data_IF_053978151630
#
_entry.id   IF_053978151630
#
_cell.length_a   1.000
_cell.length_b   1.000
_cell.length_c   1.000
_cell.angle_alpha   90.00
_cell.angle_beta   90.00
_cell.angle_gamma   90.00
#
_symmetry.space_group_name_H-M   'P 1'
#
loop_
_entity.id
_entity.type
_entity.pdbx_description
1 polymer ?
#
# COMPACT_ATOMS: atom_id res chain seq x y z
N UNK A 1 -6.79 11.36 22.12
CA UNK A 1 -5.33 11.45 21.70
C UNK A 1 -5.30 13.35 20.82
N UNK A 2 -4.47 13.21 20.18
CA UNK A 2 -5.08 14.79 19.97
C UNK A 2 -4.81 13.86 18.28
N UNK A 3 -5.72 14.44 17.55
CA UNK A 3 -6.20 14.44 15.75
C UNK A 3 -5.14 15.68 15.30
N UNK A 4 -4.12 15.03 14.49
CA UNK A 4 -2.63 16.20 13.99
C UNK A 4 -2.62 16.04 12.47
N UNK A 5 -3.24 14.97 12.09
CA UNK A 5 -2.79 14.88 10.41
C UNK A 5 -3.94 13.89 9.26
N UNK A 6 -4.26 14.74 8.54
CA UNK A 6 -5.25 13.78 7.44
C UNK A 6 -4.15 13.63 6.27
N UNK A 7 -4.15 12.03 5.36
CA UNK A 7 -3.61 11.68 4.58
C UNK A 7 -4.75 11.30 3.75
N UNK A 8 -4.26 11.98 2.15
CA UNK A 8 -5.47 11.55 1.22
C UNK A 8 -3.94 10.02 0.79
N UNK A 9 -5.01 9.36 -0.01
CA UNK A 9 -4.46 7.56 -0.68
C UNK A 9 -6.12 7.46 -1.86
N UNK A 10 -4.95 7.28 -2.60
CA UNK A 10 -5.50 6.91 -4.12
C UNK A 10 -5.94 5.67 -4.12
N UNK A 11 -5.57 4.51 -3.38
CA UNK A 11 -5.63 3.07 -3.21
C UNK A 11 -4.66 2.91 -3.01
N UNK A 12 -4.32 1.33 -2.52
CA UNK A 12 -3.36 0.74 -1.46
C UNK A 12 -3.28 1.31 0.01
N UNK A 13 -1.72 0.57 0.58
CA UNK A 13 -1.73 0.98 2.01
C UNK A 13 -0.93 2.02 2.18
N UNK A 14 -1.07 2.57 3.62
CA UNK A 14 -0.23 3.68 4.02
C UNK A 14 0.90 2.78 4.36
N UNK A 15 2.10 3.85 4.56
CA UNK A 15 3.55 3.07 5.06
C UNK A 15 3.87 4.30 5.79
N UNK A 16 4.15 3.39 7.23
CA UNK A 16 5.11 4.04 8.10
C UNK A 16 6.64 3.58 8.27
N UNK A 17 7.23 5.04 8.20
CA UNK A 17 8.68 4.11 8.34
C UNK A 17 9.50 5.24 8.94
N UNK A 18 10.47 5.07 9.21
CA UNK A 18 11.98 5.86 10.21
C UNK A 18 12.22 7.10 8.89
N UNK A 19 12.41 8.19 9.12
CA UNK A 19 12.61 8.90 8.16
C UNK A 19 14.25 8.30 7.31
N UNK A 20 14.81 7.94 8.08
CA UNK A 20 16.30 7.54 7.02
C UNK A 20 15.78 6.44 6.51
N UNK A 21 14.76 5.44 6.90
CA UNK A 21 14.49 4.61 6.24
C UNK A 21 13.32 5.26 5.16
N UNK A 22 12.29 5.81 5.21
CA UNK A 22 11.92 5.77 3.93
C UNK A 22 13.00 6.87 3.34
N UNK A 23 14.08 7.59 3.37
CA UNK A 23 14.88 8.03 2.39
C UNK A 23 14.95 7.03 1.19
N UNK A 24 15.25 5.59 1.54
CA UNK A 24 15.37 4.72 0.65
C UNK A 24 14.54 4.03 0.08
N UNK A 25 12.87 4.42 0.09
CA UNK A 25 12.04 3.73 -0.28
C UNK A 25 11.42 4.50 -1.97
N UNK A 26 11.57 3.66 -2.82
CA UNK A 26 11.59 4.15 -4.11
C UNK A 26 9.45 4.26 -4.88
N UNK A 27 8.91 3.96 -4.25
CA UNK A 27 7.15 3.57 -3.94
C UNK A 27 7.41 2.94 -5.24
N UNK A 28 6.12 3.43 -5.87
CA UNK A 28 5.60 2.74 -7.39
C UNK A 28 6.49 3.18 -8.79
N UNK A 29 7.79 3.72 -8.31
CA UNK A 29 8.62 4.15 -9.39
C UNK A 29 8.91 2.95 -9.95
N UNK A 30 9.08 2.78 -11.26
CA UNK A 30 9.85 1.68 -11.97
C UNK A 30 11.09 1.64 -12.08
N UNK A 31 11.05 -0.10 -11.92
CA UNK A 31 12.41 -0.78 -11.56
C UNK A 31 12.91 -1.65 -12.82
N UNK A 32 13.76 -1.01 -13.88
CA UNK A 32 13.64 -2.17 -15.18
C UNK A 32 14.44 -2.86 -14.82
N UNK A 33 14.19 -4.21 -15.34
CA UNK A 33 14.84 -5.42 -15.27
C UNK A 33 15.06 -6.46 -14.25
N UNK A 34 13.91 -6.00 -13.11
CA UNK A 34 13.84 -6.56 -12.01
C UNK A 34 12.25 -7.80 -11.87
N UNK A 35 11.86 -7.42 -13.04
CA UNK A 35 10.54 -7.73 -13.36
C UNK A 35 10.52 -9.59 -13.16
N UNK A 36 10.87 -10.23 -12.69
CA UNK A 36 10.87 -11.86 -12.59
C UNK A 36 9.46 -12.53 -12.23
N UNK A 37 8.29 -11.65 -12.53
CA UNK A 37 7.29 -12.94 -12.51
C UNK A 37 6.39 -12.43 -13.96
N UNK A 38 5.59 -13.41 -14.22
CA UNK A 38 4.69 -13.44 -15.23
C UNK A 38 3.59 -13.39 -14.52
N UNK A 39 2.85 -11.91 -14.44
CA UNK A 39 1.61 -12.60 -14.43
C UNK A 39 0.14 -12.24 -15.18
N UNK A 40 -0.75 -13.14 -15.32
CA UNK A 40 -1.65 -13.13 -16.03
C UNK A 40 -2.89 -13.47 -15.14
N UNK A 41 -4.01 -12.61 -15.75
CA UNK A 41 -5.38 -13.08 -15.43
C UNK A 41 -6.28 -12.99 -16.52
N UNK A 42 -7.66 -13.24 -16.46
CA UNK A 42 -8.72 -13.21 -17.55
C UNK A 42 -9.99 -14.18 -17.53
N UNK A 43 -10.63 -14.19 -18.48
CA UNK A 43 -12.29 -14.27 -19.02
C UNK A 43 -12.07 -16.17 -19.12
N UNK A 44 -10.96 -16.23 -20.22
CA UNK A 44 -10.44 -17.53 -20.62
C UNK A 44 -9.30 -18.11 -20.65
N UNK A 45 -8.50 -17.59 -19.77
CA UNK A 45 -7.12 -18.38 -18.69
C UNK A 45 -7.54 -19.92 -18.95
N UNK A 46 -8.62 -20.40 -18.69
CA UNK A 46 -8.75 -22.07 -18.82
C UNK A 46 -8.73 -22.96 -20.05
N UNK A 47 -9.16 -22.09 -20.94
CA UNK A 47 -8.60 -22.51 -22.28
C UNK A 47 -7.38 -22.78 -23.09
N UNK A 48 -6.45 -21.61 -22.69
CA UNK A 48 -5.23 -21.99 -22.92
C UNK A 48 -4.94 -23.55 -22.81
N UNK A 49 -3.54 -23.49 -23.63
CA UNK A 49 -2.77 -25.04 -23.38
C UNK A 49 -1.57 -24.92 -22.34
N UNK A 50 -1.94 -26.23 -22.00
CA UNK A 50 -0.44 -26.02 -20.88
C UNK A 50 0.53 -25.41 -21.68
N UNK A 51 1.95 -24.58 -20.55
CA UNK A 51 1.75 -24.79 -19.42
C UNK A 51 0.73 -23.68 -18.56
N UNK A 52 0.31 -22.45 -19.98
CA UNK A 52 -1.22 -21.55 -19.91
C UNK A 52 -2.18 -21.97 -18.89
N UNK A 53 -2.43 -22.70 -18.90
CA UNK A 53 -4.23 -23.28 -18.42
C UNK A 53 -4.08 -23.20 -16.97
N UNK A 54 -4.93 -22.47 -16.88
CA UNK A 54 -5.65 -22.18 -15.04
C UNK A 54 -7.00 -21.84 -14.66
N UNK A 55 -7.18 -22.45 -13.61
CA UNK A 55 -9.17 -21.59 -13.33
C UNK A 55 -9.33 -20.63 -12.96
N UNK A 56 -9.27 -19.43 -13.88
CA UNK A 56 -8.99 -18.13 -13.63
C UNK A 56 -8.15 -17.40 -12.31
N UNK A 57 -8.86 -16.57 -12.65
CA UNK A 57 -8.24 -15.36 -11.05
C UNK A 57 -7.07 -15.05 -12.15
N UNK A 58 -5.98 -14.35 -10.41
CA UNK A 58 -4.55 -13.95 -11.11
C UNK A 58 -3.76 -15.38 -10.83
N UNK A 59 -2.92 -15.39 -11.75
CA UNK A 59 -1.50 -16.27 -11.98
C UNK A 59 -0.53 -15.39 -11.66
N UNK A 60 0.54 -16.12 -10.71
CA UNK A 60 1.82 -15.52 -10.97
C UNK A 60 3.11 -16.88 -10.91
N UNK A 61 3.73 -16.26 -11.95
CA UNK A 61 4.46 -17.50 -12.57
C UNK A 61 5.99 -16.69 -12.28
N UNK A 62 6.76 -17.10 -10.97
CA UNK A 62 8.17 -17.04 -10.80
C UNK A 62 9.09 -17.66 -11.98
N UNK A 63 10.03 -17.08 -12.52
CA UNK A 63 10.93 -16.73 -13.28
C UNK A 63 12.50 -16.62 -12.68
N UNK A 64 13.29 -17.31 -13.09
CA UNK A 64 14.96 -17.09 -12.83
C UNK A 64 15.25 -15.80 -12.87
N UNK A 65 14.87 -15.78 -14.28
CA UNK A 65 15.69 -13.73 -14.49
C UNK A 65 14.19 -13.40 -15.42
N UNK A 66 14.52 -11.87 -15.63
CA UNK A 66 13.87 -10.95 -15.99
C UNK A 66 13.74 -11.62 -17.72
N UNK A 67 14.52 -12.26 -18.17
CA UNK A 67 15.14 -12.72 -19.98
C UNK A 67 13.81 -13.71 -19.61
N UNK A 68 13.86 -14.58 -18.90
CA UNK A 68 13.04 -15.71 -18.16
C UNK A 68 11.73 -15.58 -18.76
N UNK A 69 11.24 -14.24 -17.92
CA UNK A 69 9.70 -14.09 -17.82
C UNK A 69 8.89 -13.35 -19.23
N UNK A 70 10.15 -12.47 -19.64
CA UNK A 70 10.11 -11.88 -20.86
C UNK A 70 9.74 -12.98 -21.97
N UNK A 71 10.22 -14.12 -22.12
CA UNK A 71 10.21 -15.39 -22.97
C UNK A 71 8.88 -16.07 -22.43
N UNK A 72 8.72 -16.22 -21.12
CA UNK A 72 7.52 -16.87 -21.05
C UNK A 72 6.11 -15.55 -21.37
N UNK A 73 6.40 -14.86 -21.01
CA UNK A 73 5.10 -14.08 -21.77
C UNK A 73 5.22 -13.89 -23.50
N UNK A 74 5.90 -13.62 -24.00
CA UNK A 74 6.03 -14.08 -25.43
C UNK A 74 5.47 -15.11 -25.60
N UNK A 75 5.91 -16.48 -25.18
CA UNK A 75 5.28 -17.64 -25.08
C UNK A 75 3.89 -17.77 -24.90
N UNK A 76 3.54 -17.16 -23.81
CA UNK A 76 2.04 -16.78 -23.78
C UNK A 76 1.16 -15.79 -24.85
N UNK A 77 1.85 -15.21 -24.83
CA UNK A 77 0.95 -14.34 -26.21
C UNK A 77 0.66 -14.90 -27.44
N UNK A 78 1.81 -15.84 -27.82
CA UNK A 78 2.35 -16.86 -29.12
C UNK A 78 0.71 -17.96 -29.12
N UNK A 79 0.88 -18.90 -27.51
CA UNK A 79 -0.27 -19.63 -27.91
C UNK A 79 -1.95 -18.85 -27.54
N UNK A 80 -2.07 -17.70 -27.06
CA UNK A 80 -3.34 -16.87 -26.92
C UNK A 80 -3.51 -16.86 -28.83
N UNK A 81 -2.41 -16.61 -29.63
CA UNK A 81 -2.85 -16.44 -30.40
C UNK A 81 -2.87 -17.50 -31.79
N UNK A 82 -2.41 -18.69 -31.10
CA UNK A 82 -2.85 -19.78 -31.95
C UNK A 82 -3.87 -20.36 -31.24
N UNK A 83 -4.16 -20.31 -29.97
CA UNK A 83 -5.61 -20.94 -29.74
C UNK A 83 -7.53 -20.19 -30.15
N UNK A 84 -6.79 -19.22 -30.24
CA UNK A 84 -7.63 -17.97 -30.50
C UNK A 84 -7.46 -16.88 -31.50
N UNK A 85 -8.30 -17.72 -32.77
CA UNK A 85 -8.58 -17.07 -34.02
C UNK A 85 -8.74 -15.51 -33.88
N UNK A 86 -8.60 -14.83 -34.20
CA UNK A 86 -8.65 -12.77 -34.17
C UNK A 86 -8.59 -12.34 -33.29
N UNK A 87 -7.88 -13.01 -31.68
CA UNK A 87 -7.25 -12.54 -30.66
C UNK A 87 -6.48 -11.10 -31.29
N UNK A 88 -7.02 -10.23 -30.46
CA UNK A 88 -6.31 -8.48 -30.61
C UNK A 88 -5.15 -8.42 -29.49
N UNK A 89 -3.66 -8.25 -29.54
CA UNK A 89 -2.94 -7.76 -28.40
C UNK A 89 -2.31 -6.32 -28.78
N UNK A 90 -2.72 -6.00 -27.17
CA UNK A 90 -2.01 -4.48 -27.35
C UNK A 90 -1.23 -4.41 -26.32
N UNK A 91 -0.33 -3.67 -26.25
CA UNK A 91 0.22 -3.50 -24.89
C UNK A 91 -0.53 -1.81 -24.64
N UNK A 92 -0.40 -1.52 -23.39
CA UNK A 92 -1.20 -0.49 -22.53
C UNK A 92 -0.11 0.77 -22.34
N UNK A 93 -0.10 1.87 -21.81
CA UNK A 93 0.51 2.74 -21.26
C UNK A 93 1.16 2.37 -19.88
N UNK A 94 0.52 1.63 -19.33
CA UNK A 94 1.27 0.82 -17.93
C UNK A 94 2.16 -0.33 -18.13
N UNK A 95 2.31 -0.74 -19.21
CA UNK A 95 3.41 -1.98 -20.03
C UNK A 95 2.72 -3.02 -19.72
N UNK A 96 1.41 -3.29 -19.65
CA UNK A 96 0.67 -4.22 -19.47
C UNK A 96 0.22 -4.78 -21.11
N UNK A 97 0.30 -5.86 -20.76
CA UNK A 97 -0.53 -6.41 -22.11
C UNK A 97 -2.29 -7.01 -21.79
N UNK A 98 -2.83 -6.25 -22.78
CA UNK A 98 -4.26 -7.02 -23.29
C UNK A 98 -4.41 -7.20 -24.34
N UNK A 99 -5.69 -8.89 -23.89
CA UNK A 99 -5.90 -9.39 -24.95
C UNK A 99 -6.93 -9.76 -25.23
N UNK A 100 -7.14 -9.12 -26.22
CA UNK A 100 -9.25 -9.19 -26.52
C UNK A 100 -9.53 -10.04 -27.49
N UNK A 101 -10.41 -10.72 -27.36
CA UNK A 101 -11.09 -11.62 -28.39
C UNK A 101 -12.19 -11.13 -29.25
N UNK A 102 -12.60 -11.76 -29.85
CA UNK A 102 -13.79 -10.79 -30.92
C UNK A 102 -15.33 -11.46 -30.59
N UNK A 103 -15.38 -11.88 -28.87
CA UNK A 103 -16.37 -12.28 -28.57
C UNK A 103 -16.52 -11.60 -27.22
N UNK A 104 -16.11 -10.36 -27.34
CA UNK A 104 -15.34 -9.66 -26.14
C UNK A 104 -14.75 -10.11 -24.91
N UNK A 105 -14.26 -11.56 -24.76
CA UNK A 105 -13.74 -11.57 -23.58
C UNK A 105 -12.09 -11.12 -23.54
N UNK A 106 -11.70 -10.99 -22.48
CA UNK A 106 -10.32 -10.09 -22.04
C UNK A 106 -9.52 -10.95 -21.36
N UNK A 107 -8.40 -10.73 -21.95
CA UNK A 107 -7.24 -11.66 -20.51
C UNK A 107 -6.20 -10.03 -20.42
N UNK A 108 -5.43 -10.23 -19.49
CA UNK A 108 -4.26 -9.37 -19.22
C UNK A 108 -3.48 -9.84 -19.33
N UNK A 109 -2.03 -9.55 -19.72
CA UNK A 109 -0.85 -10.03 -18.79
C UNK A 109 0.35 -9.11 -18.88
N UNK A 110 1.31 -8.65 -17.64
CA UNK A 110 2.52 -8.34 -17.32
C UNK A 110 3.56 -8.77 -16.57
N UNK A 111 4.88 -8.41 -16.57
CA UNK A 111 5.79 -8.36 -16.00
C UNK A 111 5.68 -8.03 -14.42
N UNK A 112 6.41 -8.96 -13.70
CA UNK A 112 6.07 -8.15 -12.27
C UNK A 112 7.40 -8.45 -11.44
N UNK A 113 7.47 -7.95 -10.32
CA UNK A 113 6.87 -6.37 -9.84
C UNK A 113 7.46 -5.33 -10.80
N UNK A 114 6.54 -4.55 -10.83
CA UNK A 114 7.47 -3.37 -12.04
C UNK A 114 7.82 -1.81 -10.73
N UNK A 115 7.52 -2.10 -9.39
CA UNK A 115 7.99 -1.66 -8.46
C UNK A 115 8.59 -2.25 -7.34
N UNK A 116 8.85 -1.43 -6.21
CA UNK A 116 9.37 -1.76 -5.12
C UNK A 116 7.99 -1.74 -4.30
N UNK A 117 7.03 -0.93 -4.59
CA UNK A 117 5.43 -0.80 -3.80
C UNK A 117 4.66 -2.02 -4.34
N UNK A 118 5.10 -2.55 -5.71
CA UNK A 118 4.19 -3.97 -6.32
C UNK A 118 4.90 -4.94 -5.31
N UNK A 119 6.17 -4.92 -5.24
CA UNK A 119 6.77 -6.25 -4.38
C UNK A 119 5.94 -6.40 -3.45
N UNK A 120 6.15 -5.50 -2.48
CA UNK A 120 5.64 -5.07 -0.91
C UNK A 120 4.34 -5.78 -1.55
N UNK A 121 2.98 -5.55 -1.84
CA UNK A 121 2.19 -5.85 -1.69
C UNK A 121 1.90 -7.34 -2.43
N UNK A 122 2.96 -7.62 -3.43
CA UNK A 122 2.75 -9.00 -3.95
C UNK A 122 3.07 -9.93 -2.97
N UNK A 123 4.11 -9.46 -2.03
CA UNK A 123 4.26 -10.83 -1.24
C UNK A 123 3.34 -10.86 0.22
N UNK A 124 2.49 -9.52 0.31
CA UNK A 124 1.72 -9.39 1.71
C UNK A 124 -0.01 -9.34 1.03
N UNK A 125 -0.34 -9.96 -0.38
CA UNK A 125 -1.61 -9.15 -0.93
C UNK A 125 -2.33 -10.08 0.18
N UNK A 126 -3.14 -10.61 1.75
CA UNK A 126 -3.68 -11.43 2.25
C UNK A 126 -3.45 -10.51 3.82
N UNK A 127 -2.66 -9.76 3.96
CA UNK A 127 -2.33 -9.02 5.31
C UNK A 127 -2.24 -7.75 5.15
N UNK A 128 -3.92 -7.28 5.71
CA UNK A 128 -4.06 -5.87 6.78
C UNK A 128 -3.28 -5.03 6.58
N UNK A 129 -1.56 -5.59 7.76
CA UNK A 129 -1.09 -4.53 8.04
C UNK A 129 0.60 -5.79 8.59
N UNK A 130 1.55 -5.22 7.65
CA UNK A 130 2.52 -6.27 7.56
C UNK A 130 3.90 -4.98 7.29
N UNK A 131 5.13 -5.86 7.75
CA UNK A 131 6.57 -5.31 7.49
C UNK A 131 7.15 -5.62 6.47
N UNK A 132 7.29 -4.60 5.86
CA UNK A 132 8.67 -5.12 4.58
C UNK A 132 10.00 -4.29 4.46
N UNK A 133 10.49 -4.69 4.62
CA UNK A 133 11.66 -4.14 4.45
C UNK A 133 11.98 -3.36 3.23
N UNK A 134 12.53 -2.04 3.58
CA UNK A 134 13.12 -0.87 2.99
C UNK A 134 14.74 -0.74 1.99
N UNK A 135 15.10 -0.94 2.62
CA UNK A 135 16.73 -0.98 3.08
C UNK A 135 16.66 -2.43 3.99
N UNK A 136 18.42 -2.81 3.29
CA UNK A 136 19.00 -4.10 3.86
C UNK A 136 18.69 -4.16 5.64
N UNK A 137 18.58 -2.54 6.19
CA UNK A 137 18.76 -2.17 7.82
C UNK A 137 17.79 -2.13 8.10
N UNK A 138 16.48 -1.35 7.39
CA UNK A 138 15.44 -0.75 7.39
C UNK A 138 14.25 -1.47 7.09
N UNK A 139 13.43 -1.45 8.03
CA UNK A 139 11.58 -2.25 7.30
C UNK A 139 10.60 -0.83 7.54
N UNK A 140 9.70 -0.69 6.72
CA UNK A 140 8.54 -0.05 6.52
C UNK A 140 7.33 -1.33 7.07
N UNK A 141 6.21 -0.29 7.77
CA UNK A 141 5.16 -1.26 7.99
C UNK A 141 3.96 -0.36 7.15
N UNK A 142 3.25 -1.51 6.87
CA UNK A 142 2.52 -1.14 5.58
C UNK A 142 1.25 -1.52 6.12
N UNK A 143 -0.47 -0.70 6.36
CA UNK A 143 -1.30 -0.84 6.28
C UNK A 143 -2.47 -0.76 5.61
N UNK A 144 -3.23 -1.45 4.83
CA UNK A 144 -4.15 -1.16 3.82
C UNK A 144 -5.43 -1.00 4.51
N UNK A 145 -5.90 0.13 3.75
CA UNK A 145 -6.56 0.97 3.99
C UNK A 145 -8.17 0.33 2.97
N UNK A 146 -7.90 -0.60 2.02
CA UNK A 146 -8.80 -1.00 1.34
C UNK A 146 -9.75 0.11 0.50
N UNK A 147 -8.89 0.37 -0.38
CA UNK A 147 -8.92 1.67 -1.67
C UNK A 147 -8.49 2.85 -1.48
N UNK A 148 -9.33 3.42 -2.15
CA UNK A 148 -8.94 5.42 -2.42
C UNK A 148 -10.22 5.88 -1.19
N UNK A 149 -9.37 6.96 -0.06
CA UNK A 149 -10.29 7.82 1.04
C UNK A 149 -9.06 8.29 1.44
N UNK A 150 -9.40 8.45 2.91
CA UNK A 150 -8.46 9.43 4.05
C UNK A 150 -8.26 8.55 5.04
N UNK A 151 -6.99 9.08 5.28
CA UNK A 151 -6.17 8.47 6.31
C UNK A 151 -6.33 9.74 7.76
N UNK A 152 -6.26 9.78 8.95
CA UNK A 152 -6.46 10.55 9.72
C UNK A 152 -5.80 10.13 10.87
N UNK A 153 -4.76 10.88 11.68
CA UNK A 153 -3.33 10.65 11.99
C UNK A 153 -3.64 11.37 13.67
N UNK A 154 -3.68 10.14 14.79
CA UNK A 154 -4.04 10.85 16.15
C UNK A 154 -2.56 10.25 16.99
N UNK A 155 -2.19 11.64 17.92
CA UNK A 155 -0.99 10.76 18.67
C UNK A 155 -1.57 11.13 20.23
N UNK A 156 -0.57 10.10 20.69
CA UNK A 156 -1.12 10.21 21.97
C UNK A 156 0.23 11.42 22.95
N UNK A 157 -0.64 12.48 23.84
CA UNK A 157 0.38 13.44 24.54
C UNK A 157 1.84 13.12 24.90
N UNK A 158 2.05 11.75 24.90
CA UNK A 158 3.68 11.28 25.36
C UNK A 158 4.38 11.04 24.11
N UNK A 159 3.50 10.48 23.06
CA UNK A 159 4.10 10.54 21.40
C UNK A 159 4.70 8.95 21.20
N UNK A 160 4.31 8.20 22.46
CA UNK A 160 4.68 6.85 22.44
C UNK A 160 3.41 5.99 21.67
N UNK A 161 2.44 6.45 21.67
CA UNK A 161 1.75 5.80 20.81
C UNK A 161 0.81 6.68 19.32
N UNK A 162 0.24 6.07 17.93
CA UNK A 162 -0.38 6.49 17.41
C UNK A 162 -1.43 6.14 17.01
N UNK A 163 -2.80 6.53 16.04
CA UNK A 163 -3.63 5.85 15.76
C UNK A 163 -3.90 6.28 14.34
N UNK A 164 -4.10 5.47 13.71
CA UNK A 164 -4.13 5.67 12.00
C UNK A 164 -5.69 5.57 11.73
N UNK A 165 -6.50 6.19 11.18
CA UNK A 165 -8.14 5.76 11.39
C UNK A 165 -8.72 5.85 9.40
N UNK A 166 -9.24 5.07 9.46
CA UNK A 166 -10.19 5.48 8.11
C UNK A 166 -11.71 4.99 8.59
N UNK A 167 -12.52 5.62 7.97
CA UNK A 167 -13.81 5.99 7.76
C UNK A 167 -14.57 5.45 6.56
N UNK A 168 -15.68 5.13 6.35
CA UNK A 168 -16.54 5.30 5.52
C UNK A 168 -18.03 5.64 5.89
N UNK A 169 -18.20 7.11 6.31
CA UNK A 169 -19.14 7.17 6.28
C UNK A 169 -20.81 6.90 5.30
N UNK A 170 -22.41 6.59 6.00
CA UNK A 170 -23.20 6.31 5.11
C UNK A 170 -23.42 7.15 4.14
N UNK A 171 -23.37 8.63 4.42
CA UNK A 171 -23.68 9.66 3.44
C UNK A 171 -24.61 10.59 4.17
N UNK A 172 -25.24 10.43 5.16
CA UNK A 172 -26.29 11.00 5.96
C UNK A 172 -25.79 12.05 6.66
N UNK A 173 -27.32 13.39 6.59
CA UNK A 173 -26.61 14.65 7.51
C UNK A 173 -25.74 15.00 8.74
N UNK A 174 -25.13 14.10 9.03
CA UNK A 174 -24.81 13.82 10.79
C UNK A 174 -23.35 13.79 10.67
N UNK A 175 -22.56 13.47 9.83
CA UNK A 175 -21.10 13.41 10.19
C UNK A 175 -20.13 13.59 11.42
N UNK A 176 -20.88 15.04 12.29
CA UNK A 176 -20.25 15.45 13.16
C UNK A 176 -20.64 14.47 14.48
N UNK A 177 -21.44 13.54 14.26
CA UNK A 177 -21.99 13.04 14.99
C UNK A 177 -21.42 11.29 15.05
N UNK A 178 -21.30 11.17 14.05
CA UNK A 178 -20.41 9.95 13.27
C UNK A 178 -19.02 9.90 13.83
N UNK A 179 -18.58 10.97 13.49
CA UNK A 179 -17.37 11.38 13.95
C UNK A 179 -16.61 11.16 15.05
N UNK A 180 -17.57 11.93 16.31
CA UNK A 180 -17.86 11.56 17.61
C UNK A 180 -17.54 10.43 18.22
N UNK A 181 -18.86 9.45 17.55
CA UNK A 181 -18.66 8.09 17.76
C UNK A 181 -17.99 6.74 17.76
N UNK A 182 -17.61 7.47 16.17
CA UNK A 182 -16.02 7.05 15.61
C UNK A 182 -14.90 7.13 16.80
N UNK A 183 -14.92 8.34 17.26
CA UNK A 183 -13.24 8.52 17.70
C UNK A 183 -13.67 7.86 19.19
N UNK A 184 -14.84 7.90 19.63
CA UNK A 184 -15.11 7.51 21.35
C UNK A 184 -15.07 5.66 21.23
N UNK A 185 -14.99 5.42 19.97
CA UNK A 185 -14.61 4.05 19.73
C UNK A 185 -13.41 3.91 19.79
N UNK A 186 -12.91 4.41 19.03
CA UNK A 186 -11.25 3.89 18.63
C UNK A 186 -10.06 4.71 19.63
N UNK A 187 -10.49 5.80 20.33
CA UNK A 187 -9.35 6.35 20.75
C UNK A 187 -8.74 5.14 22.10
N UNK A 188 -10.17 4.89 22.94
CA UNK A 188 -9.32 4.11 23.82
C UNK A 188 -8.89 2.83 22.98
N UNK A 189 -7.95 2.40 23.88
CA UNK A 189 -7.20 0.77 23.17
C UNK A 189 -8.47 -0.57 23.20
N UNK A 190 -9.06 -0.80 22.89
CA UNK A 190 -9.96 -2.08 22.67
C UNK A 190 -8.77 -3.18 22.60
N UNK A 191 -10.17 -4.44 22.74
CA UNK A 191 -10.03 -5.83 23.14
C UNK A 191 -10.04 -5.74 21.59
N UNK A 192 -10.46 -5.97 21.13
CA UNK A 192 -10.53 -5.73 19.78
C UNK A 192 -10.06 -5.68 18.68
N UNK A 193 -8.41 -5.18 19.10
CA UNK A 193 -7.32 -4.69 18.11
C UNK A 193 -6.08 -5.85 18.33
N UNK A 194 -6.01 -6.64 17.04
CA UNK A 194 -5.58 -7.85 17.07
C UNK A 194 -4.28 -7.32 16.66
N UNK A 195 -3.01 -7.70 16.86
CA UNK A 195 -1.61 -7.98 16.76
C UNK A 195 -1.19 -8.31 14.86
N UNK A 196 -0.87 -7.10 14.22
CA UNK A 196 -0.61 -7.65 13.23
C UNK A 196 0.97 -7.83 12.72
N UNK A 197 1.94 -6.73 13.49
CA UNK A 197 3.14 -6.34 12.86
C UNK A 197 4.34 -5.78 14.23
N UNK A 198 5.58 -6.14 14.03
CA UNK A 198 6.16 -4.52 14.75
C UNK A 198 7.06 -3.68 14.06
N UNK A 199 7.28 -2.91 14.16
CA UNK A 199 8.31 -1.69 13.45
C UNK A 199 9.07 -1.19 14.63
N UNK A 200 10.42 -0.68 14.23
CA UNK A 200 11.22 -0.12 14.95
C UNK A 200 11.33 1.63 13.88
N UNK A 201 10.99 2.26 14.90
CA UNK A 201 11.57 3.57 14.35
C UNK A 201 12.57 4.03 15.28
N UNK A 202 14.12 4.24 15.27
CA UNK A 202 15.08 4.36 15.92
C UNK A 202 15.09 5.28 15.86
N UNK A 203 14.88 6.72 14.95
CA UNK A 203 14.95 8.16 15.56
C UNK A 203 14.43 9.12 16.05
N UNK A 204 13.06 8.29 16.06
CA UNK A 204 12.00 8.80 16.72
C UNK A 204 11.34 10.04 15.40
N UNK A 205 11.76 10.55 14.51
CA UNK A 205 11.38 10.81 13.02
C UNK A 205 10.37 9.92 12.32
N UNK A 206 9.08 9.74 12.08
CA UNK A 206 8.32 8.98 11.63
C UNK A 206 7.65 9.74 10.27
N UNK A 207 7.68 8.91 9.48
CA UNK A 207 7.16 9.47 7.89
C UNK A 207 5.84 8.33 7.89
N UNK A 208 4.67 9.05 7.87
CA UNK A 208 3.62 8.20 7.32
C UNK A 208 3.27 8.71 6.11
N UNK A 209 2.93 8.13 4.99
CA UNK A 209 2.93 8.35 3.21
C UNK A 209 2.03 7.55 2.82
N UNK A 210 1.26 7.55 2.00
CA UNK A 210 0.56 6.92 0.55
C UNK A 210 2.04 6.21 0.39
N UNK A 211 2.08 4.71 0.13
CA UNK A 211 2.88 4.32 0.12
C UNK A 211 3.33 4.25 -1.18
N UNK A 212 2.64 3.99 -2.54
CA UNK A 212 2.98 4.34 -3.93
C UNK A 212 4.40 5.40 -4.18
N UNK A 213 3.57 6.53 -2.65
CA UNK A 213 5.10 7.88 -3.04
C UNK A 213 5.78 7.93 -2.45
N UNK A 214 7.47 7.48 -4.01
CA UNK A 214 8.61 7.83 -3.23
C UNK A 214 9.21 9.14 -2.27
N UNK A 215 10.12 8.86 -1.48
CA UNK A 215 10.90 9.89 -1.04
C UNK A 215 10.95 11.14 -2.21
N UNK A 216 12.02 10.57 -3.67
CA UNK A 216 12.70 11.15 -4.32
C UNK A 216 11.39 12.14 -5.34
N UNK A 217 9.97 12.07 -5.01
CA UNK A 217 8.77 13.04 -5.63
C UNK A 217 8.54 14.01 -3.90
N UNK A 218 9.14 13.41 -3.21
CA UNK A 218 8.33 14.73 -2.51
C UNK A 218 9.15 16.33 -2.91
N UNK A 219 8.21 17.50 -2.96
CA UNK A 219 8.49 18.45 -3.12
C UNK A 219 8.21 19.65 -1.93
N UNK A 220 9.21 20.27 -2.49
CA UNK A 220 9.27 21.53 -1.21
C UNK A 220 10.35 20.83 0.07
N UNK A 221 10.60 19.67 0.30
CA UNK A 221 11.32 18.72 1.61
C UNK A 221 12.89 18.76 1.18
N UNK A 222 13.57 19.96 2.42
CA UNK A 222 14.99 19.70 2.09
C UNK A 222 15.39 18.50 3.49
N UNK A 223 14.57 18.44 4.35
CA UNK A 223 14.96 17.49 5.64
C UNK A 223 13.51 17.28 6.68
N UNK A 224 13.46 16.08 6.23
CA UNK A 224 12.53 14.94 6.79
C UNK A 224 12.74 15.32 8.43
N UNK A 225 13.92 14.99 8.77
CA UNK A 225 13.52 15.18 10.20
C UNK A 225 13.69 16.30 10.60
N UNK A 226 14.03 17.54 10.15
CA UNK A 226 13.66 18.88 10.55
C UNK A 226 11.65 18.99 10.81
N UNK A 227 11.41 18.49 10.31
CA UNK A 227 9.91 18.93 10.00
C UNK A 227 9.17 17.53 10.61
N UNK A 228 9.52 16.77 11.59
CA UNK A 228 8.87 16.07 12.41
C UNK A 228 8.49 16.81 14.00
N UNK A 229 9.27 17.90 14.55
CA UNK A 229 8.66 18.73 15.22
C UNK A 229 7.93 20.25 15.14
N UNK A 230 7.22 19.96 13.98
CA UNK A 230 6.53 21.20 13.28
C UNK A 230 5.14 21.05 14.42
N UNK A 231 4.77 22.28 14.84
CA UNK A 231 3.34 22.45 15.30
C UNK A 231 2.59 23.66 14.24
N UNK A 232 1.43 23.69 13.73
CA UNK A 232 1.16 21.72 12.78
C UNK A 232 2.31 21.01 12.35
N UNK A 233 2.04 19.58 12.41
CA UNK A 233 2.47 18.88 11.89
C UNK A 233 2.59 19.12 10.55
N UNK A 234 3.75 18.68 9.57
CA UNK A 234 3.93 19.13 8.13
C UNK A 234 3.14 18.24 7.16
N UNK A 235 2.69 18.90 6.49
CA UNK A 235 1.53 18.07 5.33
C UNK A 235 2.86 17.79 4.24
N UNK A 236 2.93 16.77 3.97
CA UNK A 236 3.87 15.97 2.41
C UNK A 236 3.17 16.16 1.05
N UNK A 237 3.31 16.62 0.09
CA UNK A 237 3.01 16.56 -0.72
C UNK A 237 4.20 16.47 -2.04
N UNK A 238 3.58 15.52 -3.42
CA UNK A 238 4.68 16.29 -4.29
C UNK A 238 3.64 17.34 -4.90
N UNK A 239 4.50 17.33 -6.33
CA UNK A 239 4.29 18.57 -7.45
C UNK A 239 2.79 18.65 -7.78
N UNK A 240 2.17 17.40 -7.96
CA UNK A 240 0.54 16.90 -8.47
C UNK A 240 -0.06 17.22 -7.08
N UNK A 241 -0.40 16.28 -6.20
CA UNK A 241 -1.05 15.45 -5.19
C UNK A 241 -0.02 16.62 -3.73
N UNK A 242 -1.33 17.47 -3.24
CA UNK A 242 -1.32 17.62 -1.36
C UNK A 242 -1.81 16.52 -0.91
N UNK A 243 -1.34 16.69 0.63
CA UNK A 243 -1.66 15.72 1.82
C UNK A 243 -1.31 14.23 1.85
N UNK A 244 -0.60 14.30 0.87
CA UNK A 244 -0.38 12.58 0.83
C UNK A 244 0.86 11.77 2.05
N UNK A 245 1.18 12.46 3.05
CA UNK A 245 1.78 12.32 3.98
C UNK A 245 1.91 13.22 5.11
N UNK A 246 2.33 12.68 6.21
CA UNK A 246 2.52 13.47 7.15
C UNK A 246 4.48 12.82 7.99
N UNK A 247 5.18 13.99 8.74
CA UNK A 247 6.46 13.56 9.37
C UNK A 247 5.66 13.86 11.20
N UNK A 248 6.01 12.82 11.95
CA UNK A 248 5.24 13.12 12.84
C UNK A 248 7.13 12.87 14.26
N UNK A 249 7.04 13.57 14.74
CA UNK A 249 7.51 13.14 16.31
C UNK A 249 7.58 11.97 17.02
N UNK A 250 7.82 10.80 17.44
CA UNK A 250 7.67 9.66 17.83
C UNK A 250 8.54 9.43 19.38
N UNK A 251 8.58 9.04 20.47
CA UNK A 251 9.49 8.49 20.98
C UNK A 251 10.36 7.20 20.00
N UNK A 252 11.92 7.49 20.30
CA UNK A 252 12.51 6.64 19.51
C UNK A 252 12.46 4.62 19.88
N UNK A 253 12.15 3.74 19.72
CA UNK A 253 11.82 2.23 19.76
C UNK A 253 11.01 1.56 19.09
N UNK A 254 10.80 0.36 19.42
CA UNK A 254 9.70 -0.90 18.79
C UNK A 254 8.70 -0.56 19.24
N UNK A 255 7.49 -0.74 18.10
CA UNK A 255 6.12 -0.23 18.15
C UNK A 255 5.86 -1.35 17.49
N UNK A 256 4.57 -1.98 18.58
CA UNK A 256 3.67 -2.96 17.92
C UNK A 256 2.80 -2.30 17.27
N UNK A 257 2.29 -2.58 16.24
CA UNK A 257 1.38 -2.22 15.26
C UNK A 257 0.04 -3.66 15.75
N UNK A 258 -1.36 -2.86 15.99
CA UNK A 258 -2.49 -3.71 16.01
C UNK A 258 -3.33 -2.79 15.03
N UNK A 259 -4.40 -4.21 14.35
CA UNK A 259 -5.39 -3.77 13.49
C UNK A 259 -6.54 -3.94 14.26
N UNK A 260 -7.79 -3.19 13.96
CA UNK A 260 -9.37 -3.71 14.12
C UNK A 260 -10.31 -2.74 12.81
N UNK A 261 -11.22 -3.41 12.95
CA UNK A 261 -12.24 -2.79 12.17
C UNK A 261 -13.69 -2.78 12.65
N UNK A 262 -14.73 -1.81 12.44
CA UNK A 262 -16.14 -1.67 12.88
C UNK A 262 -16.83 -1.63 11.56
N UNK A 263 -17.77 -2.79 11.38
CA UNK A 263 -18.25 -2.74 10.66
C UNK A 263 -19.96 -2.57 11.32
N UNK A 264 -20.68 -1.46 11.09
CA UNK A 264 -21.69 -0.52 11.57
C UNK A 264 -22.88 -0.13 10.36
N UNK A 265 -23.95 -0.27 10.49
CA UNK A 265 -25.36 0.18 9.77
C UNK A 265 -25.31 1.84 8.99
N UNK A 266 -24.61 2.31 9.67
CA UNK A 266 -24.54 4.22 9.90
C UNK A 266 -23.14 4.30 9.06
N UNK A 267 -22.24 3.39 9.72
CA UNK A 267 -20.78 3.88 9.20
C UNK A 267 -19.92 2.83 9.51
N UNK A 268 -18.48 2.42 8.74
CA UNK A 268 -17.84 1.37 8.98
C UNK A 268 -16.13 2.41 9.33
N UNK A 269 -15.59 1.50 10.25
CA UNK A 269 -14.23 2.24 10.10
C UNK A 269 -13.20 1.10 10.38
N UNK A 270 -12.10 1.00 10.12
CA UNK A 270 -10.52 0.82 10.40
C UNK A 270 -9.60 1.16 10.96
N UNK A 271 -8.82 1.19 11.84
CA UNK A 271 -8.03 1.82 12.45
C UNK A 271 -6.56 0.83 12.61
N UNK A 272 -5.44 1.19 12.39
CA UNK A 272 -3.94 0.78 13.25
C UNK A 272 -3.78 1.47 14.26
N UNK A 273 -3.33 0.97 15.46
CA UNK A 273 -2.62 1.39 16.15
C UNK A 273 -1.04 0.95 16.59
N UNK A 274 0.07 1.94 16.78
CA UNK A 274 1.41 2.00 17.05
C UNK A 274 1.41 2.30 17.95
N UNK A 275 2.10 1.06 19.63
CA UNK A 275 1.79 1.38 20.61
C UNK A 275 3.19 0.88 21.20
N UNK A 276 4.28 1.91 22.13
CA UNK A 276 5.51 1.67 21.63
C UNK A 276 5.68 0.97 23.59
N UNK A 277 6.56 -0.85 22.86
CA UNK A 277 6.81 -1.80 24.02
C UNK A 277 7.88 -1.44 24.47
N UNK A 278 8.97 -0.92 24.00
CA UNK A 278 10.23 -0.36 25.02
C UNK A 278 11.20 0.09 23.92
N UNK A 279 11.88 0.88 24.30
CA UNK A 279 13.15 1.70 24.06
C UNK A 279 14.28 0.62 23.25
N UNK A 280 14.77 1.35 22.43
CA UNK A 280 16.49 0.83 22.32
C UNK A 280 17.37 0.51 23.14
#
# INVERSE_FOLDING_TARGET
MKWVATIACEGGPLLVADVDGFAHWTGAASIPGTQKTLHYWGQFTRELPPPFAQDGGHRFEACASHEEAQAKLRALVSAVRATFSGANVAERDDGSIEIALPDRRRMWAELSPKSAYDAAWQAHQSEEAFTHPISPTQHGLFWDTEGPGVVEIAISPARDAVLMLRTWPSGDENEAEEERAVRALVEPRSDREERAADILLSSGASVFVWSPTAAAQLADVSDLRALADADPPASLRTTIFDGLGTVLRLVPGRYEATVAAHEGETWSCRWCRLTLKGGM
#
